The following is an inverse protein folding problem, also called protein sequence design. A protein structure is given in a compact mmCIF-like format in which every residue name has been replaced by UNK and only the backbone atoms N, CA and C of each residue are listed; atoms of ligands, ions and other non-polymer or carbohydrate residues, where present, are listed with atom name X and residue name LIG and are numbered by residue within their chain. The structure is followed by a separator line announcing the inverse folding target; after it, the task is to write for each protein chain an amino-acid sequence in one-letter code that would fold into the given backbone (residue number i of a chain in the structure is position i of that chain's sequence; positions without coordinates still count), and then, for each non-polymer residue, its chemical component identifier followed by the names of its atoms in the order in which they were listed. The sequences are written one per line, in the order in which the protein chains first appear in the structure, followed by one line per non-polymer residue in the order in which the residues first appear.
data_IF_824179935820
#
_entry.id   IF_824179935820
#
_cell.length_a   1.000
_cell.length_b   1.000
_cell.length_c   1.000
_cell.angle_alpha   90.00
_cell.angle_beta   90.00
_cell.angle_gamma   90.00
#
_symmetry.space_group_name_H-M   'P 1'
#
loop_
_entity.id
_entity.type
_entity.pdbx_description
1 polymer ?
#
# COMPACT_ATOMS: atom_id res chain seq x y z
N UNK A 1 15.03 3.29 -30.45
CA UNK A 1 14.64 2.23 -30.01
C UNK A 1 15.09 1.52 -28.88
N UNK A 2 16.86 1.59 -28.82
CA UNK A 2 17.49 1.21 -28.04
C UNK A 2 17.53 2.03 -26.50
N UNK A 3 17.59 3.36 -26.66
CA UNK A 3 17.78 4.13 -25.73
C UNK A 3 16.33 4.27 -24.94
N UNK A 4 15.10 4.15 -26.00
CA UNK A 4 13.74 4.24 -25.03
C UNK A 4 13.87 2.80 -23.81
N UNK A 5 14.56 1.86 -24.55
CA UNK A 5 14.16 0.77 -23.77
C UNK A 5 15.46 0.93 -22.69
N UNK A 6 16.16 1.10 -22.46
CA UNK A 6 17.06 1.45 -21.61
C UNK A 6 16.86 2.06 -20.57
N UNK A 7 16.18 3.61 -20.59
CA UNK A 7 15.87 4.80 -20.04
C UNK A 7 14.88 3.85 -19.48
N UNK A 8 13.60 3.13 -19.79
CA UNK A 8 12.76 2.54 -18.82
C UNK A 8 13.23 1.76 -18.56
N UNK A 9 14.43 0.48 -17.99
CA UNK A 9 14.73 -0.15 -17.67
C UNK A 9 15.91 0.30 -16.06
N UNK A 10 16.09 1.03 -16.71
CA UNK A 10 16.80 2.05 -15.82
C UNK A 10 16.12 2.28 -14.69
N UNK A 11 15.10 3.13 -14.92
CA UNK A 11 13.73 3.66 -14.21
C UNK A 11 13.41 2.82 -13.46
N UNK A 12 12.78 1.78 -13.86
CA UNK A 12 12.14 0.49 -13.13
C UNK A 12 12.97 0.02 -12.18
N UNK A 13 14.07 0.00 -12.62
CA UNK A 13 14.87 -0.62 -11.55
C UNK A 13 15.20 0.11 -10.33
N UNK A 14 15.45 1.47 -10.78
CA UNK A 14 15.42 2.51 -9.48
C UNK A 14 14.43 2.99 -8.98
N UNK A 15 13.02 3.23 -9.41
CA UNK A 15 12.21 2.84 -8.60
C UNK A 15 11.66 2.03 -7.78
N UNK A 16 11.89 0.69 -8.31
CA UNK A 16 11.42 -0.65 -7.44
C UNK A 16 12.29 -0.83 -6.45
N UNK A 17 14.05 -0.56 -7.05
CA UNK A 17 15.01 -0.94 -5.46
C UNK A 17 14.68 -0.06 -4.37
N UNK A 18 14.61 1.45 -4.73
CA UNK A 18 13.64 2.13 -3.70
C UNK A 18 12.27 1.74 -3.00
N UNK A 19 11.69 1.58 -3.53
CA UNK A 19 10.42 0.97 -3.15
C UNK A 19 10.52 -0.13 -2.14
N UNK A 20 11.35 -1.22 -2.30
CA UNK A 20 11.71 -2.09 -1.69
C UNK A 20 12.84 -1.79 -0.33
N UNK A 21 13.57 -0.86 -0.35
CA UNK A 21 14.47 0.18 0.76
C UNK A 21 13.22 0.64 1.72
N UNK A 22 12.48 1.54 1.07
CA UNK A 22 11.31 2.25 2.40
C UNK A 22 10.43 1.08 2.42
N UNK A 23 9.68 -0.14 2.12
CA UNK A 23 9.34 -0.96 2.76
C UNK A 23 9.49 -1.65 3.54
N UNK A 24 10.55 -2.10 3.74
CA UNK A 24 11.65 -2.66 4.67
C UNK A 24 11.83 -2.02 5.87
N UNK A 25 12.51 -0.79 5.64
CA UNK A 25 13.01 0.22 6.51
C UNK A 25 11.60 0.90 7.34
N UNK A 26 10.25 0.96 6.36
CA UNK A 26 9.38 1.61 7.26
C UNK A 26 8.37 1.03 7.75
N UNK A 27 8.33 -0.70 7.33
CA UNK A 27 7.60 -1.48 7.98
C UNK A 27 7.25 -1.70 9.34
N UNK A 28 6.23 -1.28 9.26
CA UNK A 28 4.96 -0.83 10.73
C UNK A 28 4.45 -2.53 10.95
N UNK A 29 4.45 -3.09 12.09
CA UNK A 29 3.82 -4.32 12.33
C UNK A 29 2.68 -3.52 12.96
N UNK A 30 1.62 -4.55 12.28
CA UNK A 30 -0.11 -4.08 11.98
C UNK A 30 -0.43 -4.45 13.39
N UNK A 31 -1.19 -4.39 13.92
CA UNK A 31 -1.84 -5.03 15.45
C UNK A 31 -3.06 -5.93 14.96
N UNK A 32 -2.95 -7.05 15.25
CA UNK A 32 -3.84 -8.17 15.08
C UNK A 32 -5.49 -7.86 14.81
N UNK A 33 -5.52 -7.17 15.89
CA UNK A 33 -7.17 -6.57 15.99
C UNK A 33 -7.67 -5.70 14.93
N UNK A 34 -6.83 -4.76 14.22
CA UNK A 34 -7.50 -4.20 13.30
C UNK A 34 -8.15 -4.83 12.14
N UNK A 35 -7.25 -5.90 11.63
CA UNK A 35 -7.77 -6.87 10.82
C UNK A 35 -8.87 -8.10 11.32
N UNK A 36 -8.89 -8.26 12.24
CA UNK A 36 -9.96 -8.99 12.82
C UNK A 36 -11.33 -8.13 12.49
N UNK A 37 -11.00 -6.56 13.79
CA UNK A 37 -12.02 -5.95 13.19
C UNK A 37 -12.44 -4.86 11.80
N UNK A 38 -11.20 -5.23 11.00
CA UNK A 38 -11.93 -5.09 9.56
C UNK A 38 -12.78 -5.73 9.17
N UNK A 39 -12.00 -7.39 9.15
CA UNK A 39 -12.91 -8.55 8.48
C UNK A 39 -14.47 -8.61 9.09
N UNK A 40 -14.77 -7.76 9.81
CA UNK A 40 -15.98 -7.64 10.57
C UNK A 40 -16.93 -6.62 9.84
N UNK A 41 -16.59 -5.85 8.96
CA UNK A 41 -16.87 -4.88 8.05
C UNK A 41 -17.26 -5.32 6.97
N UNK A 42 -18.31 -4.28 6.16
CA UNK A 42 -18.63 -4.67 5.47
C UNK A 42 -17.82 -4.66 3.86
N UNK A 43 -16.68 -3.83 4.04
CA UNK A 43 -15.64 -3.91 2.92
C UNK A 43 -16.10 -2.84 1.84
N UNK A 44 -17.26 -1.70 1.78
CA UNK A 44 -17.69 -1.45 0.95
C UNK A 44 -17.52 0.21 1.02
N UNK A 45 -16.83 0.51 2.04
CA UNK A 45 -15.85 2.00 2.19
C UNK A 45 -16.93 2.92 2.09
N UNK A 46 -18.04 2.71 2.04
CA UNK A 46 -18.89 3.85 1.58
C UNK A 46 -19.26 5.26 2.24
N UNK A 47 -18.20 5.52 3.06
CA UNK A 47 -18.35 6.55 4.14
C UNK A 47 -19.26 7.04 4.81
N UNK A 48 -20.55 6.35 4.84
CA UNK A 48 -21.91 6.57 5.91
C UNK A 48 -21.67 6.33 7.41
N UNK A 49 -20.61 6.00 8.29
CA UNK A 49 -19.55 5.51 9.53
C UNK A 49 -18.89 7.33 9.61
N UNK A 50 -18.77 8.12 8.92
CA UNK A 50 -17.96 9.34 8.49
C UNK A 50 -16.43 9.11 8.57
N UNK A 51 -16.18 8.14 8.50
CA UNK A 51 -14.59 7.58 8.32
C UNK A 51 -14.63 7.30 6.77
N UNK A 52 -12.91 7.79 6.42
CA UNK A 52 -12.46 8.06 5.00
C UNK A 52 -12.31 6.17 3.77
N UNK A 53 -13.08 4.95 5.37
CA UNK A 53 -12.99 3.57 4.92
C UNK A 53 -13.01 2.79 5.94
N UNK A 54 -13.48 1.29 5.87
CA UNK A 54 -13.63 0.74 6.67
C UNK A 54 -12.95 0.29 7.50
N UNK A 55 -11.87 0.25 6.82
CA UNK A 55 -10.23 -0.17 8.25
C UNK A 55 -9.63 1.21 8.30
N UNK A 56 -10.50 2.43 7.79
CA UNK A 56 -10.38 3.94 8.85
C UNK A 56 -11.28 3.69 9.71
N UNK A 57 -12.20 2.97 9.98
CA UNK A 57 -13.27 2.57 11.35
C UNK A 57 -12.72 1.44 11.88
N UNK A 58 -11.74 0.18 11.55
CA UNK A 58 -11.39 -0.64 12.27
C UNK A 58 -10.23 -0.89 13.20
#
# INVERSE_FOLDING_TARGET
MLIGVVTLATLSFLFASLLVLAHRKLHVDEDPRIDAAHQMLPQTNCGACGYPGCLGLA
#
